data_IF_863040639423
#
_entry.id   IF_863040639423
#
_cell.length_a   1.000
_cell.length_b   1.000
_cell.length_c   1.000
_cell.angle_alpha   90.00
_cell.angle_beta   90.00
_cell.angle_gamma   90.00
#
_symmetry.space_group_name_H-M   'P 1'
#
loop_
_entity.id
_entity.type
_entity.pdbx_description
1 polymer ?
2 polymer ?
3 non-polymer ?
4 non-polymer ?
5 non-polymer ?
6 water ?
#
# COMPACT_ATOMS: atom_id res chain seq x y z
N UNK A 1 9.04 -2.33 12.75
CA UNK A 1 8.67 -2.21 11.30
C UNK A 1 8.00 -0.85 11.07
N UNK A 2 7.30 -0.72 9.97
CA UNK A 2 6.65 0.49 9.50
C UNK A 2 5.65 1.15 10.43
N UNK A 3 4.76 0.38 11.06
CA UNK A 3 3.80 1.02 11.98
C UNK A 3 4.48 1.77 13.13
N UNK A 4 5.43 1.10 13.78
CA UNK A 4 6.14 1.70 14.90
C UNK A 4 6.88 2.96 14.43
N UNK A 5 7.61 2.87 13.36
CA UNK A 5 8.38 3.95 12.76
C UNK A 5 7.58 5.16 12.23
N UNK A 6 6.59 4.89 11.38
CA UNK A 6 5.84 5.98 10.76
C UNK A 6 4.43 6.30 11.23
N UNK A 7 3.83 5.45 12.01
CA UNK A 7 2.49 5.68 12.54
C UNK A 7 2.68 6.07 14.01
N UNK A 8 3.28 5.13 14.75
CA UNK A 8 3.52 5.33 16.20
C UNK A 8 4.38 6.57 16.45
N UNK A 9 5.43 6.78 15.70
CA UNK A 9 6.27 7.99 15.80
C UNK A 9 6.24 8.62 14.41
N UNK A 10 7.13 9.52 14.06
CA UNK A 10 7.06 10.13 12.72
C UNK A 10 8.22 9.83 11.79
N UNK A 11 7.88 9.57 10.55
CA UNK A 11 8.84 9.26 9.52
C UNK A 11 9.18 10.36 8.54
N UNK A 12 10.45 10.50 8.20
CA UNK A 12 10.87 11.46 7.18
C UNK A 12 10.63 10.76 5.85
N UNK A 13 10.62 11.41 4.73
CA UNK A 13 10.46 10.88 3.40
C UNK A 13 11.48 9.74 3.17
N UNK A 14 12.70 9.95 3.67
CA UNK A 14 13.78 8.96 3.56
C UNK A 14 13.47 7.66 4.31
N UNK A 15 12.92 7.78 5.49
CA UNK A 15 12.51 6.63 6.29
C UNK A 15 11.35 5.90 5.56
N UNK A 16 10.40 6.63 4.99
CA UNK A 16 9.31 5.95 4.26
C UNK A 16 9.78 5.11 3.11
N UNK A 17 10.84 5.62 2.43
CA UNK A 17 11.48 4.99 1.26
C UNK A 17 12.14 3.63 1.53
N UNK A 18 12.44 3.33 2.76
CA UNK A 18 12.99 2.07 3.24
C UNK A 18 12.01 0.88 2.91
N UNK A 19 10.70 1.24 2.81
CA UNK A 19 9.63 0.27 2.52
C UNK A 19 9.29 0.16 1.08
N UNK A 20 10.03 0.81 0.18
CA UNK A 20 9.75 0.66 -1.25
C UNK A 20 10.45 -0.68 -1.65
N UNK A 21 10.10 -1.11 -2.80
CA UNK A 21 10.74 -2.32 -3.39
C UNK A 21 11.96 -1.77 -4.20
N UNK B 1 7.94 17.28 2.30
CA UNK B 1 6.95 16.18 2.66
C UNK B 1 6.29 16.49 4.00
N UNK B 2 5.08 15.98 4.21
CA UNK B 2 4.34 16.18 5.43
C UNK B 2 5.23 15.60 6.53
N UNK B 3 5.09 16.19 7.68
CA UNK B 3 5.77 15.87 8.94
C UNK B 3 4.66 15.41 9.89
N UNK B 4 4.31 14.12 9.76
CA UNK B 4 3.24 13.68 10.69
C UNK B 4 3.09 12.17 10.84
N UNK B 5 2.27 11.81 11.84
CA UNK B 5 1.96 10.37 12.09
C UNK B 5 1.18 9.90 10.87
N UNK B 6 1.60 8.89 10.16
CA UNK B 6 0.90 8.34 8.97
C UNK B 6 0.47 6.92 9.37
N UNK B 7 -0.80 6.73 9.51
CA UNK B 7 -1.35 5.42 9.99
C UNK B 7 -2.44 4.89 9.11
N UNK B 8 -2.69 3.56 9.12
CA UNK B 8 -3.74 2.99 8.31
C UNK B 8 -3.66 3.18 6.83
N UNK B 9 -4.74 3.58 6.17
CA UNK B 9 -4.77 3.76 4.74
C UNK B 9 -3.94 5.01 4.35
N UNK B 10 -3.75 5.87 5.33
CA UNK B 10 -2.95 7.13 5.05
C UNK B 10 -1.49 6.67 4.82
N UNK B 11 -1.01 5.74 5.59
CA UNK B 11 0.36 5.19 5.45
C UNK B 11 0.52 4.60 4.08
N UNK B 12 -0.41 3.68 3.70
CA UNK B 12 -0.47 2.99 2.43
C UNK B 12 -0.48 3.94 1.25
N UNK B 13 -1.33 4.99 1.27
CA UNK B 13 -1.33 5.94 0.15
C UNK B 13 0.04 6.67 0.15
N UNK B 14 0.65 6.99 1.26
CA UNK B 14 1.96 7.68 1.33
C UNK B 14 2.98 6.78 0.56
N UNK B 15 2.96 5.49 0.95
CA UNK B 15 3.85 4.55 0.20
C UNK B 15 3.67 4.50 -1.29
N UNK B 16 2.44 4.40 -1.85
CA UNK B 16 1.99 4.34 -3.19
C UNK B 16 2.62 5.51 -3.97
N UNK B 17 2.43 6.67 -3.33
CA UNK B 17 2.98 7.94 -3.91
C UNK B 17 4.53 7.97 -3.90
N UNK B 18 5.11 7.76 -2.77
CA UNK B 18 6.59 7.86 -2.62
C UNK B 18 7.33 6.80 -3.45
N UNK B 19 6.82 5.60 -3.53
CA UNK B 19 7.47 4.48 -4.19
C UNK B 19 7.39 4.41 -5.68
N UNK B 20 6.42 5.05 -6.28
CA UNK B 20 6.28 5.04 -7.72
C UNK B 20 6.11 3.63 -8.27
N UNK B 21 6.79 3.41 -9.39
CA UNK B 21 6.79 2.18 -10.19
C UNK B 21 7.49 1.02 -9.52
N UNK B 22 8.26 1.28 -8.49
CA UNK B 22 8.99 0.32 -7.68
C UNK B 22 8.05 -0.56 -6.84
N UNK B 23 7.00 0.11 -6.38
CA UNK B 23 5.97 -0.58 -5.55
C UNK B 23 6.52 -0.57 -4.15
N UNK B 24 5.88 -1.22 -3.20
CA UNK B 24 6.21 -1.27 -1.81
C UNK B 24 5.74 -2.53 -1.15
N UNK B 25 6.19 -2.67 0.09
CA UNK B 25 5.72 -3.86 0.83
C UNK B 25 5.17 -3.24 2.09
N UNK B 26 3.93 -3.65 2.45
CA UNK B 26 3.32 -3.19 3.69
C UNK B 26 3.15 -4.40 4.63
N UNK B 27 3.93 -4.54 5.64
CA UNK B 27 3.92 -5.67 6.61
C UNK B 27 3.90 -5.08 8.01
N UNK B 28 2.66 -4.89 8.54
CA UNK B 28 2.42 -4.25 9.83
C UNK B 28 2.57 -5.06 11.10
N UNK B 29 2.54 -6.36 10.93
CA UNK B 29 2.64 -7.28 12.07
C UNK B 29 3.85 -7.03 12.96
N UNK B 30 3.56 -6.50 14.16
N UNK C 1 -1.71 -8.75 -13.69
CA UNK C 1 -1.73 -8.76 -12.21
C UNK C 1 -3.04 -8.14 -11.70
N UNK C 2 -2.94 -7.58 -10.50
CA UNK C 2 -4.11 -6.97 -9.83
C UNK C 2 -4.67 -5.84 -10.67
N UNK C 3 -3.71 -5.12 -11.26
CA UNK C 3 -4.10 -3.95 -12.09
C UNK C 3 -4.86 -4.41 -13.32
N UNK C 4 -4.39 -5.49 -13.90
CA UNK C 4 -4.96 -6.13 -15.08
C UNK C 4 -6.37 -6.64 -14.80
N UNK C 5 -6.54 -7.38 -13.72
CA UNK C 5 -7.74 -8.01 -13.24
C UNK C 5 -8.78 -7.15 -12.55
N UNK C 6 -8.41 -6.24 -11.65
CA UNK C 6 -9.33 -5.41 -10.88
C UNK C 6 -9.60 -3.98 -11.30
N UNK C 7 -8.95 -3.55 -12.38
CA UNK C 7 -9.17 -2.18 -12.90
C UNK C 7 -10.28 -2.20 -13.94
N UNK C 8 -10.19 -3.11 -14.87
CA UNK C 8 -11.08 -3.44 -15.98
C UNK C 8 -12.54 -3.70 -15.55
N UNK C 9 -12.51 -4.67 -14.64
CA UNK C 9 -13.66 -5.26 -13.97
C UNK C 9 -13.36 -5.21 -12.46
N UNK C 10 -14.47 -5.21 -11.75
CA UNK C 10 -14.36 -5.15 -10.28
C UNK C 10 -14.15 -6.58 -9.73
N UNK C 11 -13.31 -6.60 -8.73
CA UNK C 11 -12.85 -7.71 -7.94
C UNK C 11 -13.54 -7.66 -6.60
N UNK C 12 -14.06 -8.78 -6.16
CA UNK C 12 -14.71 -8.98 -4.89
C UNK C 12 -13.64 -9.05 -3.81
N UNK C 13 -13.98 -9.00 -2.53
CA UNK C 13 -13.06 -9.14 -1.42
C UNK C 13 -12.36 -10.52 -1.54
N UNK C 14 -13.13 -11.50 -2.01
CA UNK C 14 -12.62 -12.88 -2.19
C UNK C 14 -11.47 -12.91 -3.19
N UNK C 15 -11.60 -12.22 -4.30
CA UNK C 15 -10.63 -12.08 -5.37
C UNK C 15 -9.38 -11.33 -4.89
N UNK C 16 -9.62 -10.26 -4.13
CA UNK C 16 -8.61 -9.41 -3.52
C UNK C 16 -7.76 -10.15 -2.53
N UNK C 17 -8.32 -11.03 -1.75
CA UNK C 17 -7.55 -11.84 -0.81
C UNK C 17 -6.40 -12.62 -1.47
N UNK C 18 -6.51 -12.89 -2.70
CA UNK C 18 -5.53 -13.60 -3.53
C UNK C 18 -4.19 -12.86 -3.46
N UNK C 19 -4.31 -11.51 -3.36
CA UNK C 19 -3.08 -10.64 -3.31
C UNK C 19 -2.45 -10.37 -1.98
N UNK C 20 -2.98 -10.84 -0.87
CA UNK C 20 -2.53 -10.67 0.48
C UNK C 20 -1.28 -11.58 0.70
N UNK C 21 -0.48 -11.24 1.64
CA UNK C 21 0.67 -12.09 1.96
C UNK C 21 -0.03 -13.34 2.53
N UNK D 3 -7.09 4.55 -16.43
CA UNK D 3 -5.94 5.16 -15.72
C UNK D 3 -5.58 4.19 -14.60
N UNK D 4 -4.53 3.44 -14.89
CA UNK D 4 -4.08 2.44 -13.90
C UNK D 4 -3.51 3.14 -12.68
N UNK D 5 -3.01 4.38 -12.88
CA UNK D 5 -2.47 5.05 -11.67
C UNK D 5 -3.62 5.38 -10.68
N UNK D 6 -4.69 5.99 -11.16
CA UNK D 6 -5.86 6.35 -10.33
C UNK D 6 -6.44 5.03 -9.82
N UNK D 7 -6.55 4.04 -10.68
CA UNK D 7 -7.04 2.74 -10.26
C UNK D 7 -6.21 2.14 -9.10
N UNK D 8 -4.91 2.20 -9.25
CA UNK D 8 -3.94 1.70 -8.27
C UNK D 8 -4.12 2.30 -6.91
N UNK D 9 -4.43 3.64 -6.86
CA UNK D 9 -4.68 4.29 -5.58
C UNK D 9 -5.80 3.61 -4.81
N UNK D 10 -6.91 3.30 -5.49
CA UNK D 10 -8.08 2.61 -4.89
C UNK D 10 -7.75 1.13 -4.50
N UNK D 11 -6.98 0.49 -5.31
CA UNK D 11 -6.53 -0.94 -5.08
C UNK D 11 -5.75 -1.04 -3.82
N UNK D 12 -4.76 -0.25 -3.52
CA UNK D 12 -3.96 -0.29 -2.28
C UNK D 12 -4.86 -0.04 -1.07
N UNK D 13 -5.85 0.87 -1.18
CA UNK D 13 -6.74 1.06 -0.05
C UNK D 13 -7.64 -0.18 0.19
N UNK D 14 -8.03 -0.78 -0.88
CA UNK D 14 -8.84 -2.03 -0.77
C UNK D 14 -7.95 -3.13 -0.18
N UNK D 15 -6.73 -3.23 -0.65
CA UNK D 15 -5.81 -4.27 -0.09
C UNK D 15 -5.55 -4.05 1.37
N UNK D 16 -5.37 -2.77 1.78
CA UNK D 16 -5.19 -2.46 3.18
C UNK D 16 -6.38 -3.00 4.02
N UNK D 17 -7.62 -2.78 3.58
CA UNK D 17 -8.74 -3.34 4.39
C UNK D 17 -8.89 -4.88 4.37
N UNK D 18 -8.70 -5.45 3.25
CA UNK D 18 -8.89 -6.90 3.03
C UNK D 18 -7.76 -7.72 3.66
N UNK D 19 -6.55 -7.24 3.50
CA UNK D 19 -5.36 -7.98 4.04
C UNK D 19 -5.19 -7.72 5.49
N UNK D 20 -5.54 -6.57 6.09
CA UNK D 20 -5.36 -6.34 7.54
C UNK D 20 -3.88 -6.65 7.89
N UNK D 21 -3.73 -7.31 9.02
CA UNK D 21 -2.43 -7.72 9.60
C UNK D 21 -1.58 -8.59 8.72
N UNK D 22 -2.12 -9.32 7.78
CA UNK D 22 -1.35 -10.15 6.86
C UNK D 22 -0.44 -9.29 5.99
N UNK D 23 -0.78 -8.04 5.69
CA UNK D 23 0.06 -7.18 4.86
C UNK D 23 -0.08 -7.63 3.41
N UNK D 24 0.60 -6.99 2.52
CA UNK D 24 0.63 -7.22 1.09
C UNK D 24 1.90 -6.50 0.53
N UNK D 25 2.19 -6.94 -0.65
CA UNK D 25 3.31 -6.44 -1.47
C UNK D 25 2.53 -5.80 -2.63
N UNK D 26 2.95 -4.64 -3.08
CA UNK D 26 2.26 -4.02 -4.20
C UNK D 26 3.29 -3.79 -5.30
N UNK D 27 2.98 -4.34 -6.45
CA UNK D 27 3.91 -4.15 -7.58
C UNK D 27 3.12 -3.85 -8.85
N UNK D 28 3.29 -2.59 -9.21
CA UNK D 28 2.64 -2.05 -10.43
C UNK D 28 2.78 -2.98 -11.63
N UNK D 29 3.79 -3.86 -11.64
CA UNK D 29 4.03 -4.84 -12.70
C UNK D 29 4.04 -6.30 -12.22
N UNK D 30 5.04 -7.04 -12.72
X LIG E 1 -8.36 9.21 7.79
X LIG F 1 -11.95 -1.55 -5.41
X LIG F 1 -11.42 -1.11 -6.63
X LIG F 1 -11.33 -2.00 -7.69
X LIG F 1 -11.73 -3.33 -7.53
X LIG F 1 -12.21 -3.77 -6.32
X LIG F 1 -12.31 -2.88 -5.26
X LIG F 1 -12.08 -0.65 -4.33
X LIG F 1 -13.02 -0.41 -3.41
X LIG F 1 -14.26 -1.25 -3.44
X LIG F 1 -11.60 -4.15 -8.63
X LIG F 1 -12.86 0.47 -2.55
X LIG G 1 -10.33 7.76 -7.64
X LIG H 1 -10.62 7.54 -9.95
#
# INVERSE_FOLDING_TARGET
GIVEQCCTSICSLYQLENYCN
FVNQHLCGSHLVEALYLVCGERGFFYTPKT
GIVEQCCTSICSLYQLENYCN
FVNQHLCGSHLVEALYLVCGERGFFYTPKT
ZN ZN
TYL C1 C2 C3 C4 C5 C6 N C CM O4 O
ZN ZN
CL CL
#
